data_IF_608204117627
#
_entry.id   IF_608204117627
#
_cell.length_a   1.000
_cell.length_b   1.000
_cell.length_c   1.000
_cell.angle_alpha   90.00
_cell.angle_beta   90.00
_cell.angle_gamma   90.00
#
_symmetry.space_group_name_H-M   'P 1'
#
loop_
_entity.id
_entity.type
_entity.pdbx_description
1 polymer ?
#
# COMPACT_ATOMS: atom_id res chain seq x y z
N UNK A 1 3.48 18.89 39.92
CA UNK A 1 2.53 18.05 39.03
C UNK A 1 3.19 18.23 37.86
N UNK A 2 3.93 17.71 37.13
CA UNK A 2 3.55 17.75 36.13
C UNK A 2 2.61 16.84 35.08
N UNK A 3 1.75 17.40 34.70
CA UNK A 3 0.97 16.50 33.40
C UNK A 3 1.52 16.32 31.91
N UNK A 4 1.81 15.26 32.16
CA UNK A 4 2.69 14.58 30.81
C UNK A 4 1.25 14.44 30.00
N UNK A 5 1.03 15.10 28.86
CA UNK A 5 -0.21 15.11 28.12
C UNK A 5 0.61 14.10 26.97
N UNK A 6 0.22 12.89 27.22
CA UNK A 6 1.02 11.79 26.30
C UNK A 6 0.04 11.61 24.77
N UNK A 7 0.65 12.65 23.78
CA UNK A 7 -0.21 12.74 22.52
C UNK A 7 -0.41 11.36 22.02
N UNK A 8 -1.74 10.80 22.05
CA UNK A 8 -1.56 9.38 21.78
C UNK A 8 -1.39 9.77 20.03
N UNK A 9 -0.47 9.20 19.25
CA UNK A 9 -0.12 9.31 18.17
C UNK A 9 -1.31 8.14 17.53
N UNK A 10 -2.18 8.88 17.08
CA UNK A 10 -3.37 7.74 15.97
C UNK A 10 -2.55 7.55 14.81
N UNK A 11 -2.42 6.15 14.38
CA UNK A 11 -1.96 5.60 13.56
C UNK A 11 -2.87 5.61 12.68
N UNK A 12 -2.41 6.30 11.08
CA UNK A 12 -2.95 6.07 9.74
C UNK A 12 -2.32 5.73 8.70
N UNK A 13 -3.29 5.27 7.55
CA UNK A 13 -2.89 4.27 6.41
C UNK A 13 -2.09 5.98 5.44
N UNK A 14 -0.79 5.22 4.98
CA UNK A 14 0.54 6.52 4.80
C UNK A 14 0.82 7.01 5.81
N UNK A 15 1.20 6.79 7.13
CA UNK A 15 1.95 7.14 8.14
C UNK A 15 3.40 6.47 7.24
N UNK A 16 4.68 7.37 7.55
CA UNK A 16 6.14 7.41 7.23
C UNK A 16 6.87 7.21 8.33
N UNK A 17 7.70 5.76 8.00
CA UNK A 17 8.75 6.50 8.88
C UNK A 17 10.09 5.76 8.35
N UNK A 18 11.13 6.46 9.00
CA UNK A 18 12.69 6.46 8.26
C UNK A 18 13.45 5.99 9.79
N UNK A 19 14.33 5.00 9.15
CA UNK A 19 15.80 5.18 10.44
C UNK A 19 16.95 5.28 9.57
N UNK A 20 18.11 5.18 10.57
CA UNK A 20 18.68 6.04 10.31
C UNK A 20 19.82 5.23 9.14
N UNK A 21 20.81 5.47 8.68
CA UNK A 21 21.78 4.77 8.01
C UNK A 21 22.82 3.99 8.95
N UNK A 22 22.95 2.59 8.69
CA UNK A 22 23.64 2.00 10.11
C UNK A 22 25.05 1.32 9.08
N UNK A 23 25.46 0.42 9.55
CA UNK A 23 26.72 -0.93 9.51
C UNK A 23 25.36 -1.64 10.38
N UNK A 24 25.43 -3.01 9.27
CA UNK A 24 24.82 -3.78 10.14
C UNK A 24 25.52 -4.63 11.51
N UNK A 25 26.56 -5.00 11.29
CA UNK A 25 27.65 -4.98 12.51
C UNK A 25 27.22 -4.52 13.48
N UNK A 26 27.63 -2.74 13.10
CA UNK A 26 26.94 -1.98 14.69
C UNK A 26 25.53 -2.37 14.62
N UNK A 27 25.27 -1.96 14.39
CA UNK A 27 23.11 -2.49 14.59
C UNK A 27 23.25 -4.02 15.98
N UNK A 28 23.82 -5.08 15.63
CA UNK A 28 23.87 -6.15 16.05
C UNK A 28 24.51 -6.26 17.27
N UNK A 29 26.13 -5.33 17.22
CA UNK A 29 26.81 -5.47 18.56
C UNK A 29 26.47 -4.31 19.67
N UNK A 30 25.95 -3.43 18.98
CA UNK A 30 25.13 -2.52 20.11
C UNK A 30 24.05 -2.34 20.67
N UNK A 31 23.39 -3.88 20.10
CA UNK A 31 22.09 -4.44 20.68
C UNK A 31 22.29 -6.18 21.46
N UNK A 32 23.62 -5.68 21.05
CA UNK A 32 23.67 -7.33 22.23
C UNK A 32 23.43 -8.70 21.46
N UNK A 33 23.23 -8.65 20.24
CA UNK A 33 21.88 -9.72 19.92
C UNK A 33 23.68 -10.11 18.89
N UNK A 34 23.71 -12.21 18.99
CA UNK A 34 24.59 -12.51 18.30
C UNK A 34 23.99 -13.38 17.27
N UNK A 35 23.53 -13.55 16.01
CA UNK A 35 23.32 -14.28 14.66
C UNK A 35 24.22 -15.72 14.38
N UNK A 36 23.59 -16.68 14.35
CA UNK A 36 24.74 -17.70 14.15
C UNK A 36 25.20 -17.49 12.90
N UNK A 37 25.94 -18.38 12.54
CA UNK A 37 26.85 -17.65 10.91
C UNK A 37 25.77 -18.52 9.72
N UNK A 38 25.52 -18.10 9.19
CA UNK A 38 24.49 -18.34 7.87
C UNK A 38 23.30 -18.42 7.77
N UNK A 39 22.72 -17.40 9.49
CA UNK A 39 21.21 -17.09 9.15
C UNK A 39 20.57 -16.15 8.57
N UNK A 40 19.82 -16.21 7.89
CA UNK A 40 19.51 -15.12 6.85
C UNK A 40 18.24 -14.43 7.65
N UNK A 41 18.36 -14.27 8.94
CA UNK A 41 17.68 -12.65 9.53
C UNK A 41 17.67 -11.65 9.78
N UNK A 42 19.44 -11.07 9.50
CA UNK A 42 19.95 -9.92 9.62
C UNK A 42 19.13 -8.92 9.36
N UNK A 43 18.50 -8.97 7.81
CA UNK A 43 17.49 -7.86 7.14
C UNK A 43 16.50 -7.84 8.64
N UNK A 44 15.65 -8.57 8.73
CA UNK A 44 14.68 -8.98 9.27
C UNK A 44 15.18 -8.16 10.96
N UNK A 45 16.25 -8.60 11.42
CA UNK A 45 16.37 -7.89 12.97
C UNK A 45 17.16 -6.50 12.52
N UNK A 46 17.30 -6.36 11.31
CA UNK A 46 17.75 -4.31 11.34
C UNK A 46 17.00 -4.15 11.25
N UNK A 47 15.41 -4.70 10.52
CA UNK A 47 14.50 -4.10 10.15
C UNK A 47 13.60 -3.41 11.56
N UNK A 48 13.49 -4.58 12.92
CA UNK A 48 13.31 -4.43 14.54
C UNK A 48 14.17 -3.47 14.62
N UNK A 49 15.46 -3.03 14.82
CA UNK A 49 16.05 -2.31 15.24
C UNK A 49 16.16 -1.00 15.00
N UNK A 50 15.91 -0.92 13.42
CA UNK A 50 15.83 0.41 12.64
C UNK A 50 14.60 1.27 12.39
N UNK A 51 12.82 0.46 12.75
CA UNK A 51 11.81 0.64 12.29
C UNK A 51 11.35 0.82 13.49
N UNK A 52 11.22 2.62 14.27
CA UNK A 52 10.43 2.92 15.56
C UNK A 52 8.82 1.95 15.49
N UNK A 53 8.28 1.12 17.04
CA UNK A 53 7.26 0.46 16.82
C UNK A 53 6.05 1.27 16.55
N UNK A 54 4.82 0.48 16.24
CA UNK A 54 3.59 1.41 16.12
C UNK A 54 3.09 1.56 17.45
N UNK A 55 3.07 3.20 17.72
CA UNK A 55 2.47 3.43 18.71
C UNK A 55 1.20 2.48 19.42
N UNK A 56 1.32 2.12 20.62
CA UNK A 56 0.24 1.36 21.55
C UNK A 56 -0.07 0.12 20.76
N UNK A 57 0.27 -0.70 20.50
CA UNK A 57 0.35 -1.99 19.40
C UNK A 57 1.38 -2.67 20.01
N UNK A 58 1.04 -3.93 19.45
CA UNK A 58 2.01 -5.08 19.92
C UNK A 58 1.75 -5.78 18.22
N UNK A 59 3.17 -6.47 17.61
CA UNK A 59 2.74 -7.20 16.55
C UNK A 59 2.52 -8.47 16.84
N UNK A 60 1.26 -8.92 15.59
CA UNK A 60 0.90 -10.19 15.72
C UNK A 60 1.23 -11.08 14.50
N UNK A 61 1.76 -10.78 13.77
CA UNK A 61 2.01 -11.20 12.51
C UNK A 61 3.52 -10.93 11.46
N UNK A 62 4.40 -11.34 10.81
CA UNK A 62 5.09 -10.71 9.87
C UNK A 62 5.18 -11.69 8.52
N UNK A 63 5.24 -11.42 7.65
CA UNK A 63 5.75 -12.32 6.45
C UNK A 63 7.15 -11.01 6.14
N UNK A 64 8.02 -11.87 5.51
CA UNK A 64 9.14 -11.30 4.96
C UNK A 64 10.10 -11.90 4.02
N UNK A 65 10.68 -11.13 3.26
CA UNK A 65 11.39 -11.95 1.86
C UNK A 65 12.68 -11.21 1.81
N UNK A 66 13.23 -11.98 1.85
CA UNK A 66 15.17 -11.84 1.10
C UNK A 66 15.09 -11.38 -0.37
N UNK A 67 15.41 -10.51 -1.06
CA UNK A 67 15.54 -10.36 -2.19
C UNK A 67 17.12 -10.81 -2.58
N UNK A 68 17.61 -10.28 -1.57
CA UNK A 68 19.44 -10.09 -1.62
C UNK A 68 19.50 -9.93 -0.08
N UNK A 69 20.10 -11.27 0.85
CA UNK A 69 20.24 -11.27 2.09
C UNK A 69 20.95 -9.91 2.42
N UNK A 70 20.98 -9.49 3.53
CA UNK A 70 21.71 -8.43 4.33
C UNK A 70 23.12 -9.07 5.05
N UNK A 71 23.68 -8.67 4.85
CA UNK A 71 25.09 -9.53 5.79
C UNK A 71 25.51 -7.86 6.33
N UNK A 72 26.65 -8.69 7.24
CA UNK A 72 27.24 -7.43 8.38
C UNK A 72 27.86 -6.46 8.09
N UNK A 73 28.30 -6.56 7.08
CA UNK A 73 29.46 -5.61 6.04
C UNK A 73 28.48 -4.37 5.47
N UNK A 74 27.24 -5.06 5.20
CA UNK A 74 26.24 -4.10 4.69
C UNK A 74 25.71 -2.70 5.13
N UNK A 75 25.79 -1.34 4.85
CA UNK A 75 25.19 0.04 5.11
C UNK A 75 23.92 -0.04 4.68
N UNK A 76 23.01 0.12 5.63
CA UNK A 76 21.61 -0.12 5.37
C UNK A 76 20.82 0.87 6.31
N UNK A 77 19.63 0.82 5.96
CA UNK A 77 18.46 1.79 6.32
C UNK A 77 17.40 1.27 6.28
N UNK A 78 15.72 1.29 6.88
CA UNK A 78 14.73 0.89 6.63
C UNK A 78 14.20 2.32 6.72
N UNK A 79 12.95 1.79 5.70
CA UNK A 79 11.53 2.55 5.65
C UNK A 79 10.64 1.65 5.96
N UNK A 80 9.11 2.63 6.20
CA UNK A 80 8.36 1.78 6.85
C UNK A 80 7.37 2.66 6.41
N UNK A 81 5.92 2.47 5.95
CA UNK A 81 4.95 2.64 5.62
C UNK A 81 3.29 1.64 6.20
N UNK A 82 2.68 2.44 6.72
CA UNK A 82 1.24 2.00 7.42
C UNK A 82 0.61 1.84 5.93
N UNK A 83 0.51 0.31 5.79
CA UNK A 83 -0.33 0.48 4.13
C UNK A 83 -2.09 0.22 4.60
N UNK A 84 -2.33 0.01 5.75
CA UNK A 84 -3.94 -0.66 6.19
C UNK A 84 -4.16 -0.20 7.46
N UNK A 85 -5.17 0.75 7.81
CA UNK A 85 -5.89 0.26 9.27
C UNK A 85 -7.27 0.06 9.44
N UNK A 86 -7.63 -1.21 9.96
CA UNK A 86 -8.88 -1.61 9.90
C UNK A 86 -9.36 -2.35 11.38
N UNK A 87 -9.93 -1.62 12.31
CA UNK A 87 -10.69 -1.79 13.48
C UNK A 87 -9.12 -1.82 14.40
N UNK A 88 -9.46 -2.97 14.86
CA UNK A 88 -8.33 -3.20 15.75
C UNK A 88 -6.36 -3.60 15.36
N UNK A 89 -6.78 -3.78 13.99
CA UNK A 89 -5.86 -4.31 12.86
C UNK A 89 -5.31 -3.20 12.41
N UNK A 90 -3.80 -2.44 12.34
CA UNK A 90 -2.87 -2.64 11.38
C UNK A 90 -1.94 -2.84 10.56
N UNK A 91 -1.64 -2.83 9.35
CA UNK A 91 -1.32 -3.15 8.54
C UNK A 91 0.39 -2.52 8.29
N UNK A 92 1.32 -2.87 8.37
CA UNK A 92 2.82 -1.62 7.53
C UNK A 92 3.70 -2.84 6.93
N UNK A 93 3.90 -1.72 6.45
CA UNK A 93 5.17 -2.67 4.98
C UNK A 93 6.58 -2.06 5.08
N UNK A 94 7.56 -2.73 5.33
CA UNK A 94 8.69 -2.17 5.99
C UNK A 94 9.85 -2.86 4.41
N UNK A 95 10.80 -1.93 4.41
CA UNK A 95 11.87 -2.70 3.35
C UNK A 95 13.12 -1.68 3.95
N UNK A 96 14.36 -2.98 4.08
CA UNK A 96 15.41 -2.74 4.28
C UNK A 96 16.21 -2.26 2.97
N UNK A 97 16.91 -1.00 2.98
CA UNK A 97 17.89 -0.64 1.78
C UNK A 97 19.40 -0.43 2.08
N UNK A 98 19.87 -0.68 0.88
CA UNK A 98 21.54 -0.97 1.26
C UNK A 98 21.91 0.74 0.45
N UNK A 99 23.47 1.38 1.10
CA UNK A 99 23.78 2.11 0.94
C UNK A 99 23.22 2.69 -0.54
N UNK A 100 22.90 2.15 -1.54
CA UNK A 100 22.69 2.81 -2.83
C UNK A 100 20.89 2.99 -3.33
N UNK A 101 20.08 2.52 -2.25
CA UNK A 101 18.66 2.96 -1.95
C UNK A 101 18.14 1.55 -2.86
N UNK A 102 19.19 0.64 -3.31
CA UNK A 102 18.37 -1.16 -3.37
C UNK A 102 17.89 -1.61 -2.61
N UNK A 103 16.69 -2.01 -2.98
CA UNK A 103 16.00 -2.56 -1.26
C UNK A 103 16.51 -4.22 -1.61
N UNK A 104 16.61 -4.65 -0.15
CA UNK A 104 17.85 -5.89 -0.25
C UNK A 104 16.81 -6.61 0.87
N UNK A 105 16.01 -6.40 1.56
CA UNK A 105 15.06 -7.36 2.29
C UNK A 105 13.81 -6.49 2.15
N UNK A 106 12.23 -6.91 2.30
CA UNK A 106 11.34 -6.13 2.31
C UNK A 106 10.12 -7.18 2.97
N UNK A 107 9.03 -6.82 3.89
CA UNK A 107 8.63 -7.58 4.73
C UNK A 107 6.78 -6.97 4.98
N UNK A 108 5.87 -7.70 5.23
CA UNK A 108 4.69 -6.98 6.24
C UNK A 108 4.42 -7.05 7.48
N UNK A 109 4.13 -6.43 8.18
CA UNK A 109 3.71 -6.85 9.42
C UNK A 109 2.46 -6.19 9.19
N UNK A 110 1.61 -7.25 10.60
CA UNK A 110 0.29 -6.70 11.09
C UNK A 110 0.69 -6.64 12.47
N UNK A 111 0.12 -5.66 12.58
CA UNK A 111 -0.34 -4.88 14.36
C UNK A 111 -1.31 -5.31 15.01
N UNK A 112 -1.66 -5.19 16.19
CA UNK A 112 -2.85 -5.18 16.95
C UNK A 112 -2.71 -3.85 17.90
N UNK A 113 -3.66 -2.97 17.47
CA UNK A 113 -3.65 -2.20 18.10
C UNK A 113 -4.33 -2.12 19.89
N UNK A 114 -4.09 -1.08 20.85
CA UNK A 114 -4.95 -1.00 22.01
C UNK A 114 -6.28 -1.05 21.88
N UNK A 115 -6.55 0.62 21.47
CA UNK A 115 -7.43 1.24 21.06
C UNK A 115 -7.65 0.50 19.24
N UNK A 116 -8.92 0.36 19.03
CA UNK A 116 -9.51 0.38 17.57
C UNK A 116 -9.72 1.54 16.85
N UNK A 117 -9.02 1.25 16.01
CA UNK A 117 -9.36 2.82 14.92
C UNK A 117 -10.38 2.84 13.82
N UNK A 118 -11.33 3.76 14.06
CA UNK A 118 -12.46 4.25 12.99
C UNK A 118 -12.23 3.91 11.74
N UNK A 119 -12.69 3.44 11.14
CA UNK A 119 -13.09 2.79 9.35
C UNK A 119 -12.60 3.86 8.81
N UNK A 120 -11.61 4.53 7.87
CA UNK A 120 -11.88 5.36 6.96
C UNK A 120 -11.74 4.90 5.32
N UNK A 121 -12.63 4.81 4.10
CA UNK A 121 -13.07 4.53 3.66
C UNK A 121 -12.39 4.42 2.49
N UNK A 122 -12.30 5.59 2.46
CA UNK A 122 -11.41 6.69 1.47
C UNK A 122 -9.86 6.17 1.52
N UNK A 123 -9.69 5.42 2.63
CA UNK A 123 -7.89 5.00 2.50
C UNK A 123 -8.00 3.42 2.52
N UNK A 124 -9.13 2.74 2.81
CA UNK A 124 -9.35 1.07 2.54
C UNK A 124 -9.41 0.71 1.35
N UNK A 125 -8.56 0.91 0.44
CA UNK A 125 -8.62 0.24 -0.70
C UNK A 125 -8.51 -0.82 -1.08
N UNK A 126 -9.82 -1.09 -2.92
CA UNK A 126 -10.37 -2.36 -3.25
C UNK A 126 -11.13 -2.80 -2.29
N UNK A 127 -11.78 -2.01 -1.27
CA UNK A 127 -12.69 -2.43 -0.34
C UNK A 127 -14.08 -1.83 -1.48
N UNK A 128 -15.41 -2.40 -0.75
CA UNK A 128 -16.42 -2.00 -1.43
C UNK A 128 -16.88 -0.87 -0.96
N UNK A 129 -16.52 -0.29 0.72
CA UNK A 129 -17.01 1.32 0.62
C UNK A 129 -16.17 2.19 0.28
N UNK A 130 -14.64 1.73 0.08
CA UNK A 130 -14.14 2.81 -0.93
C UNK A 130 -14.79 2.78 -2.94
N UNK A 131 -14.94 1.71 -2.80
CA UNK A 131 -15.33 1.49 -4.17
C UNK A 131 -16.95 2.66 -4.89
N UNK A 132 -17.26 2.80 -3.60
CA UNK A 132 -18.59 3.34 -3.72
C UNK A 132 -17.89 5.02 -3.84
N UNK A 133 -17.27 5.37 -2.45
CA UNK A 133 -16.83 6.52 -2.92
C UNK A 133 -16.22 7.08 -4.31
N UNK A 134 -15.71 6.23 -4.82
CA UNK A 134 -14.39 5.98 -5.92
C UNK A 134 -15.70 6.24 -6.93
N UNK A 135 -16.77 5.20 -6.71
CA UNK A 135 -18.02 5.90 -7.77
C UNK A 135 -18.53 6.72 -8.02
N UNK A 136 -19.15 7.45 -6.50
CA UNK A 136 -19.54 9.11 -7.04
C UNK A 136 -18.64 10.09 -6.98
N UNK A 137 -17.70 9.71 -7.02
CA UNK A 137 -16.16 10.93 -7.47
C UNK A 137 -15.97 10.30 -9.31
N UNK A 138 -16.28 9.62 -9.77
CA UNK A 138 -16.23 9.19 -11.15
C UNK A 138 -17.81 9.94 -11.40
N UNK A 139 -18.79 9.41 -11.16
CA UNK A 139 -20.02 9.72 -12.17
C UNK A 139 -19.99 11.03 -11.99
N UNK A 140 -19.25 12.23 -11.00
CA UNK A 140 -19.29 13.58 -11.22
C UNK A 140 -18.35 13.98 -12.37
N UNK A 141 -18.01 13.20 -12.54
CA UNK A 141 -16.93 13.71 -14.01
C UNK A 141 -17.53 13.14 -15.50
N UNK A 142 -17.93 14.39 -15.95
CA UNK A 142 -18.38 13.99 -17.28
C UNK A 142 -17.41 13.79 -18.24
N UNK A 143 -15.40 13.38 -17.82
CA UNK A 143 -14.54 12.79 -18.71
C UNK A 143 -14.31 11.37 -18.48
N UNK A 144 -14.74 11.15 -17.16
CA UNK A 144 -15.14 9.75 -17.41
C UNK A 144 -16.15 8.96 -18.23
N UNK A 145 -17.52 9.28 -18.14
CA UNK A 145 -18.31 8.57 -18.71
C UNK A 145 -18.13 8.81 -20.17
N UNK A 146 -17.58 10.01 -20.74
CA UNK A 146 -17.53 10.19 -22.10
C UNK A 146 -16.22 9.11 -22.52
N UNK A 147 -15.31 8.69 -21.95
CA UNK A 147 -14.42 7.89 -22.03
C UNK A 147 -14.40 6.33 -22.37
N UNK A 148 -15.75 6.07 -22.02
CA UNK A 148 -16.25 5.04 -21.35
C UNK A 148 -17.91 4.99 -21.83
N UNK A 149 -18.04 5.92 -22.77
CA UNK A 149 -19.30 5.65 -23.65
C UNK A 149 -19.68 4.62 -24.55
N UNK A 150 -18.72 3.70 -25.16
CA UNK A 150 -18.85 2.79 -25.91
C UNK A 150 -18.55 1.55 -25.83
N UNK A 151 -17.98 1.47 -24.09
CA UNK A 151 -17.41 -0.03 -23.45
C UNK A 151 -18.30 -0.20 -22.35
N UNK A 152 -18.78 -1.27 -22.41
CA UNK A 152 -19.33 -2.44 -21.32
C UNK A 152 -18.14 -3.52 -21.24
N UNK A 153 -18.36 -3.43 -19.72
CA UNK A 153 -17.35 -4.70 -18.97
C UNK A 153 -17.06 -3.85 -17.49
N UNK A 154 -16.39 -4.96 -16.61
CA UNK A 154 -15.91 -5.28 -15.59
C UNK A 154 -14.38 -4.58 -15.44
N UNK A 155 -13.99 -3.85 -14.75
CA UNK A 155 -12.60 -3.10 -13.88
C UNK A 155 -12.59 -3.71 -12.59
N UNK A 156 -11.57 -5.39 -12.81
CA UNK A 156 -11.16 -4.96 -11.14
C UNK A 156 -10.16 -4.26 -11.05
N UNK A 157 -9.82 -4.16 -9.60
CA UNK A 157 -8.82 -3.38 -9.05
C UNK A 157 -8.15 -4.06 -7.81
N UNK A 158 -7.41 -4.26 -7.73
CA UNK A 158 -6.80 -5.65 -6.69
C UNK A 158 -5.73 -4.87 -5.88
N UNK A 159 -5.76 -4.84 -4.57
CA UNK A 159 -4.55 -4.08 -3.70
C UNK A 159 -4.63 -5.07 -2.54
N UNK A 160 -2.95 -5.76 -2.84
CA UNK A 160 -2.69 -7.27 -2.09
C UNK A 160 -4.21 -8.13 -1.82
N UNK A 161 -4.28 -9.10 -1.04
CA UNK A 161 -5.86 -10.01 -1.08
C UNK A 161 -7.31 -8.91 -1.48
N UNK A 162 -7.29 -7.92 -1.50
CA UNK A 162 -8.19 -7.40 -1.68
C UNK A 162 -8.75 -6.61 -3.34
N UNK A 163 -10.03 -7.34 -3.50
CA UNK A 163 -10.63 -7.25 -4.69
C UNK A 163 -11.50 -6.29 -4.95
N UNK A 164 -11.88 -5.69 -5.75
CA UNK A 164 -12.96 -4.65 -5.90
C UNK A 164 -13.58 -4.71 -7.56
N UNK A 165 -14.37 -5.30 -7.62
CA UNK A 165 -15.12 -5.23 -9.50
C UNK A 165 -16.24 -3.27 -9.52
N UNK A 166 -15.55 -2.89 -10.47
CA UNK A 166 -16.50 -1.75 -10.81
C UNK A 166 -17.24 -2.29 -12.28
N UNK A 167 -18.11 -2.55 -12.34
CA UNK A 167 -19.27 -3.17 -13.38
C UNK A 167 -19.34 -1.33 -14.17
N UNK A 168 -19.25 -1.45 -15.53
CA UNK A 168 -19.29 -0.67 -16.50
C UNK A 168 -20.15 -0.80 -17.67
N UNK A 169 -20.90 0.11 -17.40
CA UNK A 169 -22.22 0.00 -18.71
C UNK A 169 -22.55 1.56 -19.42
N UNK A 170 -21.82 1.53 -20.34
CA UNK A 170 -21.87 3.20 -21.28
C UNK A 170 -21.97 4.04 -20.63
N UNK A 171 -20.48 3.87 -19.94
CA UNK A 171 -19.82 5.25 -19.00
C UNK A 171 -20.65 5.37 -17.87
N UNK A 172 -21.20 4.67 -17.33
CA UNK A 172 -21.47 4.46 -15.87
C UNK A 172 -21.32 3.17 -15.41
N UNK A 173 -20.47 3.64 -13.62
CA UNK A 173 -20.37 2.31 -12.88
C UNK A 173 -21.86 2.24 -12.53
N UNK A 174 -22.37 0.68 -12.80
CA UNK A 174 -24.11 0.26 -12.21
C UNK A 174 -24.04 -0.55 -11.43
N UNK A 175 -22.62 -0.66 -11.06
CA UNK A 175 -22.26 -1.85 -9.65
C UNK A 175 -21.19 -1.67 -9.35
N UNK A 176 -20.79 -1.89 -8.13
CA UNK A 176 -19.41 -2.01 -7.30
C UNK A 176 -19.70 -3.29 -5.95
N UNK A 177 -18.71 -4.17 -6.00
CA UNK A 177 -18.74 -5.50 -5.87
C UNK A 177 -17.80 -6.06 -5.61
N UNK A 178 -17.60 -7.35 -4.67
CA UNK A 178 -16.25 -7.69 -4.80
C UNK A 178 -15.87 -8.99 -6.24
N UNK A 179 -16.87 -9.33 -6.60
CA UNK A 179 -16.89 -10.55 -7.26
C UNK A 179 -18.42 -10.51 -8.41
N UNK A 180 -18.27 -10.40 -9.70
CA UNK A 180 -18.72 -10.47 -11.09
C UNK A 180 -19.42 -12.19 -11.00
N UNK A 181 -20.73 -12.31 -11.77
CA UNK A 181 -20.59 -13.78 -12.21
C UNK A 181 -19.72 -14.37 -13.29
N UNK A 182 -19.19 -13.34 -14.29
CA UNK A 182 -18.07 -13.43 -15.17
C UNK A 182 -16.51 -13.26 -14.84
N UNK A 183 -16.54 -12.56 -13.94
CA UNK A 183 -15.30 -11.88 -13.47
C UNK A 183 -15.19 -10.21 -14.19
N UNK A 184 -13.68 -10.17 -13.76
CA UNK A 184 -13.36 -8.32 -14.16
C UNK A 184 -13.19 -8.83 -15.72
N UNK A 185 -13.28 -7.92 -16.63
CA UNK A 185 -12.72 -8.26 -18.26
C UNK A 185 -11.43 -8.43 -18.23
N UNK A 186 -10.69 -7.21 -17.12
CA UNK A 186 -9.08 -7.00 -16.64
C UNK A 186 -9.10 -6.55 -14.99
N UNK A 187 -8.18 -7.32 -14.45
CA UNK A 187 -7.99 -6.86 -13.33
C UNK A 187 -6.67 -5.97 -13.39
N UNK A 188 -6.52 -4.42 -12.88
CA UNK A 188 -5.36 -3.84 -12.41
C UNK A 188 -5.18 -4.36 -11.21
N UNK A 189 -3.39 -4.35 -10.89
CA UNK A 189 -2.93 -5.30 -9.67
C UNK A 189 -1.69 -4.68 -9.40
N UNK A 190 -1.76 -4.18 -8.03
CA UNK A 190 -0.90 -3.83 -6.96
C UNK A 190 -0.41 -4.49 -5.77
N UNK A 191 0.76 -4.27 -5.26
CA UNK A 191 0.87 -4.64 -4.05
C UNK A 191 0.47 -3.08 -2.90
N UNK A 192 -0.08 -3.65 -1.89
CA UNK A 192 -0.87 -2.64 -0.83
C UNK A 192 0.15 -1.32 -1.09
N UNK A 193 1.44 -1.51 -0.44
CA UNK A 193 2.59 -0.34 -0.62
C UNK A 193 2.68 0.58 -1.45
N UNK A 194 2.32 -0.16 -2.93
CA UNK A 194 2.44 0.31 -4.40
C UNK A 194 0.97 1.25 -4.32
N UNK A 195 0.05 0.98 -3.92
CA UNK A 195 -1.29 1.57 -3.84
C UNK A 195 -0.86 2.46 -3.08
N UNK A 196 -0.70 2.81 -1.77
CA UNK A 196 -0.03 4.13 -0.79
C UNK A 196 0.21 4.81 -1.39
N UNK A 197 1.96 4.49 -2.40
CA UNK A 197 2.61 5.20 -2.94
C UNK A 197 1.83 6.14 -4.07
N UNK A 198 1.19 5.24 -5.23
CA UNK A 198 0.51 5.75 -6.23
C UNK A 198 -0.46 6.56 -5.22
N UNK A 199 -1.70 6.50 -4.41
CA UNK A 199 -2.47 7.35 -4.06
C UNK A 199 -2.69 8.17 -3.14
N UNK A 200 -1.32 8.34 -2.57
CA UNK A 200 -0.80 9.69 -1.54
C UNK A 200 0.35 10.03 -1.79
N UNK A 201 1.24 9.65 -2.87
CA UNK A 201 2.29 10.36 -3.39
C UNK A 201 2.39 11.94 -3.96
N UNK A 202 2.75 12.73 -3.43
CA UNK A 202 3.14 14.14 -3.98
C UNK A 202 2.32 14.64 -5.56
N UNK A 203 2.83 13.76 -6.36
CA UNK A 203 2.77 13.58 -7.63
C UNK A 203 1.86 12.44 -8.17
N UNK A 204 1.50 13.19 -9.33
CA UNK A 204 0.40 12.25 -9.92
C UNK A 204 1.53 11.57 -11.17
N UNK A 205 2.31 10.22 -10.81
CA UNK A 205 3.43 9.68 -11.37
C UNK A 205 2.73 8.69 -12.09
N UNK A 206 1.11 8.28 -12.43
CA UNK A 206 0.70 6.81 -12.08
C UNK A 206 0.86 5.84 -13.62
N UNK A 207 0.98 6.85 -14.93
CA UNK A 207 1.48 6.29 -16.42
C UNK A 207 2.87 6.18 -16.63
N UNK A 208 4.00 6.72 -15.80
CA UNK A 208 5.37 6.82 -15.45
C UNK A 208 5.03 4.91 -14.73
N UNK A 209 4.98 4.87 -13.67
CA UNK A 209 5.19 3.88 -12.95
C UNK A 209 4.51 2.47 -13.41
N UNK A 210 3.18 2.51 -14.46
CA UNK A 210 2.87 1.75 -14.92
C UNK A 210 3.97 1.76 -16.22
N UNK A 211 4.29 2.42 -17.23
CA UNK A 211 5.41 1.78 -17.96
C UNK A 211 6.26 0.98 -17.37
N UNK A 212 6.82 1.60 -16.22
CA UNK A 212 7.92 0.87 -15.19
C UNK A 212 7.69 -0.59 -14.61
N UNK A 213 6.23 -0.73 -15.11
CA UNK A 213 5.86 -2.23 -15.00
C UNK A 213 5.78 -2.65 -13.39
N UNK A 214 5.22 -1.62 -12.53
CA UNK A 214 5.42 -1.53 -11.31
C UNK A 214 3.90 -1.90 -11.17
N UNK A 215 3.01 -2.16 -12.07
CA UNK A 215 1.16 -3.06 -12.01
C UNK A 215 1.61 -3.87 -12.91
N UNK A 216 0.90 -5.16 -12.46
CA UNK A 216 0.12 -6.07 -13.06
C UNK A 216 -0.80 -6.07 -13.76
N UNK A 217 -1.52 -6.51 -14.80
CA UNK A 217 -2.54 -6.76 -15.10
C UNK A 217 -2.96 -8.05 -15.69
N UNK A 218 -4.41 -8.96 -15.06
CA UNK A 218 -4.38 -10.39 -15.63
C UNK A 218 -5.84 -9.74 -16.29
N UNK A 219 -6.02 -11.03 -17.37
CA UNK A 219 -7.90 -11.06 -18.14
C UNK A 219 -6.72 -10.59 -19.40
N UNK A 220 -7.97 -9.30 -19.87
CA UNK A 220 -7.94 -9.07 -21.20
C UNK A 220 -6.78 -7.81 -21.42
N UNK A 221 -5.38 -8.17 -21.33
CA UNK A 221 -4.76 -7.72 -21.91
C UNK A 221 -5.11 -6.55 -23.17
N UNK A 222 -5.68 -6.55 -23.82
CA UNK A 222 -5.86 -5.97 -24.99
C UNK A 222 -6.92 -4.47 -24.54
N UNK A 223 -7.98 -4.86 -23.81
CA UNK A 223 -8.94 -4.16 -23.38
C UNK A 223 -8.39 -3.48 -21.75
N UNK A 224 -7.42 -4.13 -21.31
CA UNK A 224 -6.06 -2.86 -20.45
C UNK A 224 -5.72 -2.08 -20.90
N UNK A 225 -4.93 -1.87 -22.41
CA UNK A 225 -4.21 -0.57 -22.96
C UNK A 225 -5.05 -0.26 -23.71
N UNK A 226 -6.43 -0.39 -24.05
CA UNK A 226 -7.50 0.18 -24.13
C UNK A 226 -7.88 1.29 -23.42
N UNK A 227 -8.30 0.91 -22.56
CA UNK A 227 -9.08 1.65 -20.92
C UNK A 227 -7.72 2.30 -20.07
N UNK A 228 -6.49 2.40 -20.83
CA UNK A 228 -5.35 2.81 -20.11
C UNK A 228 -5.70 4.90 -19.65
N UNK A 229 -6.95 5.33 -20.51
CA UNK A 229 -7.01 6.55 -20.06
C UNK A 229 -8.24 6.76 -19.01
N UNK A 230 -9.33 6.26 -19.31
CA UNK A 230 -10.16 5.75 -18.26
C UNK A 230 -9.41 5.63 -16.71
N UNK A 231 -8.65 4.08 -16.69
CA UNK A 231 -7.55 4.14 -15.39
C UNK A 231 -6.32 4.98 -14.96
N UNK A 232 -6.09 6.03 -15.99
CA UNK A 232 -5.48 7.19 -15.01
C UNK A 232 -6.59 8.20 -14.65
N UNK A 233 -8.04 8.02 -15.25
CA UNK A 233 -8.96 8.98 -14.36
C UNK A 233 -9.53 8.34 -13.02
N UNK A 234 -9.60 6.84 -13.20
CA UNK A 234 -9.60 6.22 -11.82
C UNK A 234 -9.00 6.29 -10.65
N UNK A 235 -7.82 6.17 -11.08
CA UNK A 235 -6.40 6.59 -10.32
C UNK A 235 -6.77 8.07 -9.64
N UNK A 236 -6.65 8.89 -10.74
CA UNK A 236 -6.76 10.71 -10.39
C UNK A 236 -7.69 10.51 -9.52
N UNK A 237 -8.92 10.42 -9.21
CA UNK A 237 -10.29 10.17 -8.77
C UNK A 237 -10.15 10.19 -6.97
N UNK A 238 -9.66 8.50 -7.31
CA UNK A 238 -8.78 7.96 -6.44
C UNK A 238 -7.82 8.52 -5.18
N UNK A 239 -7.05 9.27 -5.73
CA UNK A 239 -5.88 10.41 -4.99
C UNK A 239 -6.68 11.52 -4.43
N UNK A 240 -7.58 11.88 -5.31
CA UNK A 240 -8.66 13.16 -4.84
C UNK A 240 -9.51 12.36 -3.78
N UNK A 241 -10.01 11.43 -3.65
CA UNK A 241 -10.70 11.07 -2.45
C UNK A 241 -9.72 11.34 -1.13
N UNK A 242 -8.40 10.54 -1.06
CA UNK A 242 -7.72 9.60 -0.35
C UNK A 242 -7.29 10.66 0.37
N UNK A 243 -7.20 12.16 -0.83
CA UNK A 243 -6.45 13.34 -0.06
C UNK A 243 -7.43 14.10 0.77
N UNK A 244 -8.62 14.37 0.35
CA UNK A 244 -9.67 14.85 1.38
C UNK A 244 -9.74 14.03 2.72
N UNK A 245 -9.76 13.04 2.86
CA UNK A 245 -9.57 12.30 4.35
C UNK A 245 -8.08 12.12 4.90
N UNK A 246 -6.96 13.21 4.19
CA UNK A 246 -6.00 13.53 4.84
C UNK A 246 -5.64 15.31 5.00
N UNK A 247 -6.79 15.59 4.57
CA UNK A 247 -6.58 17.29 5.06
C UNK A 247 -7.51 17.23 6.04
#
# INVERSE_FOLDING_TARGET
MSTTVTTSHTVRVGDRTAGPVRMASDLLSESGIVLPTGTFALGTVAAELLTPRVPAAHRTGLRWTAIAPVTAVDRIWSEAVVTRVAGPTAERFVRVLDATGAVREEGTETWRLATPSEPVPALDFCTPAWGELLRDHLEADSAFGSALATWDGTVGLRCGDRELHLRIYRGRIVDVTRRTPHGATFTFVAPDHTWVDLILGAHDDFMRRAIGGEFSCTGDGYEYLRLTKPLNLIIGHARAVARKARS
#
